data_IF_664193156943
#
_entry.id   IF_664193156943
#
_cell.length_a   1.000
_cell.length_b   1.000
_cell.length_c   1.000
_cell.angle_alpha   90.00
_cell.angle_beta   90.00
_cell.angle_gamma   90.00
#
_symmetry.space_group_name_H-M   'P 1'
#
loop_
_entity.id
_entity.type
_entity.pdbx_description
1 polymer ?
#
# COMPACT_ATOMS: atom_id res chain seq x y z
N UNK A 1 -23.16 -3.81 -0.92
CA UNK A 1 -23.18 -2.25 -0.55
C UNK A 1 -21.80 -2.13 -0.02
N UNK A 2 -21.23 -0.43 0.39
CA UNK A 2 -20.28 0.00 1.01
C UNK A 2 -20.13 0.02 2.14
N UNK A 3 -18.96 -0.69 3.36
CA UNK A 3 -19.36 -0.28 4.52
C UNK A 3 -18.46 0.84 4.84
N UNK A 4 -19.48 1.72 5.24
CA UNK A 4 -18.47 3.11 6.04
C UNK A 4 -17.98 3.05 7.34
N UNK A 5 -18.21 1.88 7.91
CA UNK A 5 -17.49 1.66 9.18
C UNK A 5 -15.65 1.48 8.55
N UNK A 6 -15.62 0.32 7.34
CA UNK A 6 -14.15 0.03 6.97
C UNK A 6 -13.51 1.56 6.13
N UNK A 7 -14.02 2.53 5.89
CA UNK A 7 -13.80 3.61 4.98
C UNK A 7 -12.61 4.23 5.44
N UNK A 8 -11.98 4.29 6.75
CA UNK A 8 -10.29 4.57 6.89
C UNK A 8 -9.48 3.62 6.81
N UNK A 9 -9.52 2.25 7.23
CA UNK A 9 -8.59 1.28 6.77
C UNK A 9 -8.22 1.52 4.78
N UNK A 10 -9.84 1.33 4.14
CA UNK A 10 -9.69 1.98 2.48
C UNK A 10 -8.82 2.99 2.18
N UNK A 11 -9.26 3.93 3.10
CA UNK A 11 -8.49 5.23 2.86
C UNK A 11 -6.99 5.21 2.99
N UNK A 12 -6.46 4.65 4.20
CA UNK A 12 -4.83 4.28 4.46
C UNK A 12 -4.03 3.26 3.41
N UNK A 13 -5.07 2.34 2.41
CA UNK A 13 -4.50 1.47 1.72
C UNK A 13 -4.09 2.51 0.48
N UNK A 14 -5.11 3.26 0.20
CA UNK A 14 -4.68 4.27 -0.84
C UNK A 14 -4.23 5.49 -0.27
N UNK A 15 -3.87 5.79 0.77
CA UNK A 15 -2.68 6.98 0.71
C UNK A 15 -0.89 5.99 1.16
N UNK A 16 -1.64 5.39 0.83
CA UNK A 16 -0.15 4.08 0.86
C UNK A 16 0.03 4.28 -0.75
N UNK A 17 -1.05 3.78 -1.38
CA UNK A 17 -0.69 3.78 -3.08
C UNK A 17 -0.15 5.05 -3.35
N UNK A 18 -0.82 5.75 -3.10
CA UNK A 18 -0.35 7.38 -3.56
C UNK A 18 1.20 7.83 -3.16
N UNK A 19 1.81 7.35 -1.97
CA UNK A 19 3.14 7.32 -1.28
C UNK A 19 3.95 6.38 -2.22
N UNK A 20 3.79 5.58 -2.28
CA UNK A 20 4.14 4.37 -3.50
C UNK A 20 4.46 5.02 -4.88
N UNK A 21 3.61 5.79 -5.36
CA UNK A 21 3.45 6.47 -6.53
C UNK A 21 4.31 7.69 -6.97
N UNK A 22 4.12 8.43 -5.94
CA UNK A 22 5.58 9.34 -5.59
C UNK A 22 6.58 8.93 -5.55
N UNK A 23 6.84 7.76 -4.96
CA UNK A 23 8.29 7.41 -4.21
C UNK A 23 8.53 7.17 -6.14
N UNK A 24 7.84 6.50 -6.80
CA UNK A 24 8.21 5.60 -8.22
C UNK A 24 8.68 6.56 -9.19
N UNK A 25 7.81 7.99 -8.99
CA UNK A 25 8.17 8.86 -9.92
C UNK A 25 9.88 9.49 -9.41
N UNK A 26 9.95 9.87 -8.27
CA UNK A 26 11.10 9.97 -7.51
C UNK A 26 12.44 9.45 -7.93
N UNK A 27 12.00 7.85 -8.07
CA UNK A 27 13.08 6.80 -8.73
C UNK A 27 12.77 6.66 -10.17
N UNK A 28 12.21 7.65 -10.88
CA UNK A 28 12.33 7.57 -12.27
C UNK A 28 13.40 9.25 -12.52
N UNK A 29 12.81 10.08 -11.97
CA UNK A 29 13.64 11.46 -11.68
C UNK A 29 14.99 11.16 -11.45
N UNK A 30 15.59 10.66 -10.63
CA UNK A 30 16.71 9.94 -10.28
C UNK A 30 17.60 9.50 -11.23
N UNK A 31 17.00 8.14 -12.00
CA UNK A 31 17.28 7.69 -13.26
C UNK A 31 17.89 8.37 -14.09
N UNK A 32 16.88 9.36 -14.41
CA UNK A 32 17.26 10.19 -15.57
C UNK A 32 17.76 10.92 -15.07
N UNK A 33 18.28 11.79 -13.84
CA UNK A 33 18.77 12.60 -13.52
C UNK A 33 20.52 12.20 -13.44
N UNK A 34 20.81 10.68 -12.92
CA UNK A 34 21.66 10.54 -12.57
C UNK A 34 22.39 9.31 -14.07
N UNK A 35 21.67 9.00 -14.64
CA UNK A 35 21.80 7.81 -15.24
C UNK A 35 21.33 6.47 -14.95
N UNK A 36 21.02 6.22 -16.24
CA UNK A 36 20.71 4.76 -15.59
C UNK A 36 21.92 3.71 -15.54
N UNK A 37 22.38 3.32 -14.45
CA UNK A 37 23.10 2.01 -13.63
C UNK A 37 23.17 0.99 -13.91
N UNK A 38 21.86 0.52 -13.67
CA UNK A 38 21.76 -0.58 -14.00
C UNK A 38 19.80 -0.65 -14.22
N UNK A 39 20.05 -1.45 -15.29
CA UNK A 39 18.72 -1.22 -15.95
C UNK A 39 17.63 -2.66 -15.64
N UNK A 40 18.68 -3.49 -14.94
CA UNK A 40 17.65 -4.55 -14.45
C UNK A 40 17.04 -4.19 -13.46
N UNK A 41 17.97 -3.35 -12.72
CA UNK A 41 17.30 -2.92 -11.11
C UNK A 41 16.46 -1.80 -11.16
N UNK A 42 16.56 -1.28 -12.23
CA UNK A 42 15.45 -0.05 -12.34
C UNK A 42 14.23 -0.68 -12.80
N UNK A 43 14.48 -1.32 -14.12
CA UNK A 43 13.15 -2.62 -14.41
C UNK A 43 12.34 -3.29 -13.38
N UNK A 44 13.30 -4.21 -12.43
CA UNK A 44 12.39 -4.99 -11.22
C UNK A 44 11.91 -3.76 -10.03
N UNK A 45 12.42 -2.29 -10.07
CA UNK A 45 12.06 -2.15 -9.17
C UNK A 45 10.62 -1.11 -9.38
N UNK A 46 10.56 -0.56 -10.99
CA UNK A 46 9.63 -0.63 -11.01
C UNK A 46 8.37 -1.20 -11.56
N UNK A 47 8.45 -2.48 -11.93
CA UNK A 47 7.47 -3.43 -11.85
C UNK A 47 6.98 -3.51 -10.37
N UNK A 48 8.15 -3.70 -9.82
CA UNK A 48 7.55 -4.33 -7.78
C UNK A 48 7.06 -3.16 -7.75
N UNK A 49 6.98 -1.88 -7.65
CA UNK A 49 6.12 -0.30 -7.33
C UNK A 49 4.92 -0.35 -7.58
N UNK A 50 4.47 -0.74 -9.10
CA UNK A 50 3.68 -0.89 -9.77
C UNK A 50 2.75 -1.79 -9.28
N UNK A 51 3.02 -3.28 -8.92
CA UNK A 51 2.39 -4.25 -8.38
C UNK A 51 1.88 -3.90 -6.92
N UNK A 52 2.80 -3.15 -6.18
CA UNK A 52 2.57 -2.79 -5.01
C UNK A 52 1.35 -1.68 -5.09
N UNK A 53 1.21 -0.68 -5.81
CA UNK A 53 0.02 0.20 -6.08
C UNK A 53 -1.59 -0.57 -6.27
N UNK A 54 -1.24 -1.58 -7.10
CA UNK A 54 -2.19 -2.26 -7.81
C UNK A 54 -2.80 -3.03 -6.85
N UNK A 55 -1.74 -3.61 -5.82
CA UNK A 55 -2.39 -4.67 -4.36
C UNK A 55 -3.03 -3.53 -3.53
N UNK A 56 -2.24 -2.81 -3.34
CA UNK A 56 -3.20 -1.65 -2.21
C UNK A 56 -4.76 -0.87 -2.72
N UNK A 57 -4.36 -0.33 -3.67
CA UNK A 57 -5.48 -0.15 -4.61
C UNK A 57 -6.72 -1.37 -4.14
N UNK A 58 -6.90 -2.66 -4.70
CA UNK A 58 -7.21 -3.98 -4.73
C UNK A 58 -7.50 -3.85 -3.16
N UNK A 59 -6.71 -3.99 -2.19
CA UNK A 59 -7.12 -3.98 -1.04
C UNK A 59 -7.90 -2.90 -0.02
N UNK A 60 -8.37 -1.76 -0.75
CA UNK A 60 -8.92 -0.87 -0.24
C UNK A 60 -10.36 -1.23 -0.68
N UNK A 61 -10.65 -1.89 -1.80
CA UNK A 61 -11.56 -2.20 -2.07
C UNK A 61 -12.34 -3.12 -1.33
N UNK A 62 -11.44 -4.19 -1.31
CA UNK A 62 -11.78 -5.34 -0.76
C UNK A 62 -12.04 -5.41 0.72
N UNK A 63 -11.67 -4.42 1.27
CA UNK A 63 -11.47 -4.32 2.93
C UNK A 63 -12.88 -3.29 3.11
N UNK A 64 -13.10 -2.08 2.30
CA UNK A 64 -14.33 -1.37 2.48
C UNK A 64 -15.31 -2.26 1.61
N UNK A 65 -15.30 -3.30 1.02
CA UNK A 65 -16.58 -4.13 0.73
C UNK A 65 -16.85 -5.59 2.19
N UNK A 66 -15.57 -4.92 2.89
CA UNK A 66 -16.43 -6.22 4.36
C UNK A 66 -15.77 -7.69 4.28
N UNK A 67 -14.82 -7.90 2.96
CA UNK A 67 -14.44 -9.19 1.94
C UNK A 67 -13.06 -9.66 3.44
N UNK A 68 -13.52 -11.06 3.97
CA UNK A 68 -12.48 -10.97 5.15
C UNK A 68 -11.08 -11.69 4.42
N UNK A 69 -11.26 -12.07 3.26
CA UNK A 69 -9.77 -12.35 2.32
C UNK A 69 -9.31 -10.89 1.87
N UNK A 70 -10.06 -9.60 1.86
CA UNK A 70 -9.16 -8.39 1.93
C UNK A 70 -8.56 -8.23 3.00
N UNK A 71 -9.01 -8.29 4.16
CA UNK A 71 -8.97 -8.09 5.74
C UNK A 71 -7.71 -8.67 5.54
N UNK A 72 -7.51 -10.32 5.58
CA UNK A 72 -6.23 -11.06 5.57
C UNK A 72 -5.30 -10.65 4.73
N UNK A 73 -5.43 -9.89 3.36
CA UNK A 73 -4.19 -9.19 2.45
C UNK A 73 -4.17 -8.16 3.05
N UNK A 74 -4.88 -7.31 3.59
CA UNK A 74 -4.52 -6.00 4.29
C UNK A 74 -3.50 -6.62 5.43
N UNK A 75 -3.90 -7.01 6.27
CA UNK A 75 -3.17 -7.25 7.52
C UNK A 75 -1.28 -8.35 7.01
N UNK A 76 -1.18 -8.99 6.38
CA UNK A 76 -0.55 -9.61 5.17
C UNK A 76 0.58 -7.95 4.64
N UNK A 77 0.06 -7.67 3.87
CA UNK A 77 0.77 -6.19 2.90
C UNK A 77 1.27 -5.16 4.33
N UNK A 78 0.05 -4.80 5.43
CA UNK A 78 0.24 -4.36 6.12
C UNK A 78 2.06 -4.36 7.11
N UNK A 79 2.38 -5.43 7.42
CA UNK A 79 3.58 -5.86 7.89
C UNK A 79 4.71 -5.33 6.75
N UNK A 80 4.70 -5.81 5.59
CA UNK A 80 5.71 -4.97 4.82
C UNK A 80 5.40 -3.23 5.04
N UNK A 81 4.61 -2.60 4.93
CA UNK A 81 4.62 -1.31 5.42
C UNK A 81 5.65 -0.75 6.75
N UNK A 82 5.10 -1.70 7.64
CA UNK A 82 5.47 -1.71 9.27
C UNK A 82 7.11 -1.65 8.70
N UNK A 83 7.90 -2.15 7.94
CA UNK A 83 9.24 -2.47 7.94
C UNK A 83 9.73 -0.77 7.16
N UNK A 84 8.92 0.18 6.76
CA UNK A 84 9.03 1.19 5.57
C UNK A 84 9.40 1.73 6.70
N UNK A 85 10.35 2.39 7.63
CA UNK A 85 10.87 3.27 8.87
C UNK A 85 11.15 4.62 8.11
N UNK A 86 10.74 5.77 8.46
CA UNK A 86 9.89 6.19 10.09
C UNK A 86 8.15 6.16 9.55
N UNK A 87 8.13 6.50 8.72
CA UNK A 87 6.66 6.72 8.01
C UNK A 87 5.64 5.95 7.51
N UNK A 88 6.33 4.86 6.87
CA UNK A 88 5.59 3.62 7.06
C UNK A 88 5.11 2.82 8.12
N UNK A 89 6.03 2.65 8.92
CA UNK A 89 5.81 2.45 10.26
C UNK A 89 4.67 2.65 11.42
N UNK A 90 4.42 4.51 11.17
CA UNK A 90 3.29 4.81 11.56
C UNK A 90 1.99 4.66 11.09
N UNK A 91 2.30 4.11 9.57
CA UNK A 91 1.03 4.04 8.48
C UNK A 91 0.44 2.73 8.99
N UNK A 92 1.59 2.00 9.33
CA UNK A 92 1.54 0.39 9.01
C UNK A 92 0.77 0.24 10.59
N UNK A 93 0.86 0.52 11.90
CA UNK A 93 0.18 0.72 13.05
C UNK A 93 -0.68 1.02 12.75
N UNK A 94 -1.43 2.07 12.22
CA UNK A 94 -2.32 2.20 12.02
C UNK A 94 -3.35 1.66 11.45
N UNK A 95 -2.88 1.11 10.41
CA UNK A 95 -3.30 0.25 9.22
C UNK A 95 -4.11 -0.99 9.68
N UNK A 96 -2.45 -1.73 10.56
CA UNK A 96 -2.83 -3.00 11.76
C UNK A 96 -3.94 -2.68 12.33
N UNK A 97 -4.32 -1.34 13.24
CA UNK A 97 -5.13 -0.73 14.52
C UNK A 97 -6.71 -1.30 14.01
N UNK A 98 -6.74 -0.35 12.52
CA UNK A 98 -7.87 -0.70 11.87
C UNK A 98 -8.48 -1.71 11.55
N UNK A 99 -7.59 -2.40 10.47
CA UNK A 99 -7.68 -4.04 10.18
C UNK A 99 -7.98 -4.58 11.51
N UNK A 100 -7.66 -4.78 12.37
CA UNK A 100 -7.88 -5.86 14.04
C UNK A 100 -8.84 -5.54 14.48
N UNK A 101 -9.13 -4.27 14.75
CA UNK A 101 -10.21 -3.77 16.16
C UNK A 101 -11.43 -3.30 15.35
N UNK A 102 -11.17 -2.20 14.53
CA UNK A 102 -12.26 -1.46 13.65
C UNK A 102 -13.01 -2.46 12.19
N UNK A 103 -12.37 -3.28 11.99
CA UNK A 103 -13.17 -3.55 10.38
C UNK A 103 -14.01 -4.29 10.96
N UNK A 104 -15.60 -4.49 9.58
CA UNK A 104 -16.31 -4.92 10.30
C UNK A 104 -16.59 -6.13 9.14
N UNK A 105 -17.06 -7.25 9.23
CA UNK A 105 -17.57 -7.79 8.13
C UNK A 105 -19.10 -7.64 7.46
N UNK A 106 -18.82 -7.53 6.40
CA UNK A 106 -20.57 -7.23 5.24
C UNK A 106 -21.33 -8.31 5.61
#
# INVERSE_FOLDING_TARGET
>A
MLNLKNKYLSYLHILVAVIVAMDTFYLIYLSISNGVQDAAYLTGGLVGKLCLIVIHYMCSREVQHGSTIGRIASIFFTLFVLAAFPIGTVIGIFMLFFSIFKWEKN
#
